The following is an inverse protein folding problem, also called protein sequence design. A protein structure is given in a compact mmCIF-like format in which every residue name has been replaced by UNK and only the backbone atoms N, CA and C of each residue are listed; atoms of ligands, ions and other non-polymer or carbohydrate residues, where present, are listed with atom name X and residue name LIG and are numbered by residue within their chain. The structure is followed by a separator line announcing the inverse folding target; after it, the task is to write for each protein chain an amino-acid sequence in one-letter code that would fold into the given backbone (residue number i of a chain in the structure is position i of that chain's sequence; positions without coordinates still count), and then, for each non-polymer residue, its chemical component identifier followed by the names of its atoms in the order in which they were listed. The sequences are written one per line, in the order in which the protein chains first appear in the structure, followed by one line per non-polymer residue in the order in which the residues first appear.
data_IF_046221694255
#
_entry.id   IF_046221694255
#
_cell.length_a   1.000
_cell.length_b   1.000
_cell.length_c   1.000
_cell.angle_alpha   90.00
_cell.angle_beta   90.00
_cell.angle_gamma   90.00
#
_symmetry.space_group_name_H-M   'P 1'
#
loop_
_entity.id
_entity.type
_entity.pdbx_description
1 polymer ?
#
# COMPACT_ATOMS: atom_id res chain seq x y z
N UNK A 1 -3.70 -4.57 4.32
CA UNK A 1 -2.94 -3.98 3.22
C UNK A 1 -3.35 -3.69 2.48
N UNK A 2 -2.92 -2.84 1.56
CA UNK A 2 -2.99 -2.05 0.52
C UNK A 2 -2.44 -3.30 -1.07
N UNK A 3 -3.41 -2.52 -2.17
CA UNK A 3 -2.99 -3.76 -3.31
C UNK A 3 -1.20 -3.64 -3.32
N UNK A 4 -0.72 -4.52 -3.95
CA UNK A 4 0.99 -4.64 -4.23
C UNK A 4 0.85 -4.76 -5.75
N UNK A 5 1.91 -4.32 -6.16
CA UNK A 5 2.19 -4.50 -7.76
C UNK A 5 4.18 -4.64 -7.96
N UNK A 6 4.39 -5.62 -8.66
CA UNK A 6 5.87 -5.57 -8.06
C UNK A 6 6.25 -5.42 -9.67
N UNK A 7 7.38 -4.44 -10.04
CA UNK A 7 7.87 -4.21 -11.06
C UNK A 7 9.30 -4.83 -11.29
N UNK A 8 9.74 -6.31 -12.65
CA UNK A 8 10.47 -6.61 -12.11
C UNK A 8 11.03 -6.59 -13.89
N UNK A 9 12.33 -7.10 -13.97
CA UNK A 9 12.83 -7.48 -15.10
C UNK A 9 14.72 -7.12 -14.89
N UNK A 10 15.82 -7.57 -15.53
CA UNK A 10 16.92 -7.60 -15.40
C UNK A 10 17.46 -6.19 -14.99
N UNK A 11 18.89 -6.12 -14.54
CA UNK A 11 19.12 -5.02 -14.27
C UNK A 11 19.29 -3.99 -15.67
N UNK A 12 19.33 -2.68 -15.33
CA UNK A 12 19.58 -1.89 -16.83
C UNK A 12 18.68 -1.75 -17.69
N UNK A 13 17.28 -2.42 -17.60
CA UNK A 13 16.73 -2.30 -18.35
C UNK A 13 15.47 -0.74 -18.60
N UNK A 14 15.45 -0.35 -17.17
CA UNK A 14 14.66 0.31 -17.39
C UNK A 14 13.46 0.87 -16.24
N UNK A 15 13.85 -0.55 -15.13
CA UNK A 15 12.63 -0.95 -13.83
C UNK A 15 12.01 0.86 -13.23
N UNK A 16 13.59 1.55 -13.07
CA UNK A 16 13.57 2.53 -11.98
C UNK A 16 13.09 3.61 -12.37
N UNK A 17 13.15 4.14 -14.18
CA UNK A 17 12.33 5.10 -14.51
C UNK A 17 11.10 4.49 -14.81
N UNK A 18 10.24 3.22 -15.09
CA UNK A 18 8.86 3.09 -15.31
C UNK A 18 8.23 3.37 -13.90
N UNK A 19 8.99 3.34 -12.95
CA UNK A 19 8.59 3.51 -11.09
C UNK A 19 8.62 5.14 -11.00
N UNK A 20 9.69 5.44 -11.32
CA UNK A 20 9.03 7.01 -11.17
C UNK A 20 7.54 7.53 -11.76
N UNK A 21 7.92 7.59 -13.42
CA UNK A 21 6.73 8.07 -13.94
C UNK A 21 4.88 7.29 -13.31
N UNK A 22 5.09 5.74 -12.93
CA UNK A 22 3.96 5.36 -12.06
C UNK A 22 3.35 5.73 -10.86
N UNK A 23 4.78 6.60 -10.22
CA UNK A 23 4.59 6.96 -8.82
C UNK A 23 4.08 8.50 -8.89
N UNK A 24 4.61 9.35 -10.32
CA UNK A 24 4.20 10.56 -10.45
C UNK A 24 2.78 10.64 -11.17
N UNK A 25 2.15 9.97 -11.92
CA UNK A 25 0.91 9.46 -12.34
C UNK A 25 -0.04 8.98 -11.67
N UNK A 26 0.51 8.50 -10.48
CA UNK A 26 -0.86 7.89 -9.23
C UNK A 26 -0.66 9.21 -8.46
N UNK A 27 0.07 9.88 -8.15
CA UNK A 27 0.26 11.00 -6.94
C UNK A 27 -0.71 11.82 -7.67
N UNK A 28 -0.10 12.27 -9.20
CA UNK A 28 -1.41 13.42 -9.92
C UNK A 28 -2.87 12.91 -9.74
N UNK A 29 -3.29 11.43 -9.80
CA UNK A 29 -4.65 10.99 -9.57
C UNK A 29 -5.09 11.13 -8.31
N UNK A 30 -4.30 11.37 -7.41
CA UNK A 30 -4.59 11.75 -6.06
C UNK A 30 -4.36 10.48 -4.78
N UNK A 31 -4.07 9.42 -5.34
CA UNK A 31 -3.13 7.72 -4.41
C UNK A 31 -2.20 8.25 -3.81
N UNK A 32 -2.09 8.01 -2.58
CA UNK A 32 -0.80 7.87 -1.68
C UNK A 32 -0.12 6.40 -2.07
N UNK A 33 1.32 6.37 -2.90
CA UNK A 33 1.81 5.62 -2.94
C UNK A 33 3.07 5.47 -2.24
N UNK A 34 3.32 3.71 -1.62
CA UNK A 34 4.90 3.45 -1.17
C UNK A 34 5.37 2.51 -2.20
N UNK A 35 6.57 2.79 -2.03
CA UNK A 35 7.42 1.81 -2.80
C UNK A 35 8.37 1.34 -1.99
N UNK A 36 8.89 0.08 -2.51
CA UNK A 36 9.30 -0.27 -1.53
C UNK A 36 10.89 -1.57 -2.55
N UNK A 37 11.69 -1.79 -2.37
CA UNK A 37 12.90 -2.07 -3.47
C UNK A 37 13.29 -3.38 -2.57
N UNK A 38 14.31 -4.45 -3.19
CA UNK A 38 14.38 -5.22 -2.77
C UNK A 38 15.81 -5.24 -3.40
N UNK A 39 17.13 -5.12 -2.33
CA UNK A 39 18.33 -4.95 -2.63
C UNK A 39 18.56 -6.20 -2.83
N UNK A 40 19.73 -6.21 -3.72
CA UNK A 40 20.10 -7.77 -3.98
C UNK A 40 21.44 -8.34 -2.88
N UNK A 41 22.12 -7.06 -2.32
CA UNK A 41 23.24 -6.81 -1.91
C UNK A 41 22.50 -6.36 -0.17
N UNK A 42 23.68 -6.33 0.83
CA UNK A 42 23.53 -5.26 1.93
C UNK A 42 23.56 -4.14 1.61
N UNK A 43 22.95 -2.77 2.07
CA UNK A 43 23.03 -1.96 1.81
C UNK A 43 23.26 -0.59 2.87
N UNK A 44 24.39 0.11 2.55
CA UNK A 44 23.62 1.41 3.85
C UNK A 44 23.18 2.69 3.54
N UNK A 45 22.02 3.19 3.99
CA UNK A 45 21.15 4.42 3.64
C UNK A 45 22.00 5.68 4.93
N UNK A 46 22.90 5.33 5.41
CA UNK A 46 23.56 6.33 6.48
C UNK A 46 24.90 7.21 6.08
N UNK A 47 25.70 7.51 6.92
CA UNK A 47 26.72 8.54 6.42
C UNK A 47 27.70 8.19 7.37
N UNK A 48 28.98 7.05 7.23
CA UNK A 48 29.83 6.81 7.95
C UNK A 48 30.45 7.97 8.99
N UNK A 49 30.56 7.51 10.52
CA UNK A 49 30.96 8.44 11.99
C UNK A 49 29.62 9.31 11.59
N UNK A 50 28.72 9.19 11.30
CA UNK A 50 27.73 10.36 11.89
C UNK A 50 26.91 9.89 12.82
N UNK A 51 26.14 10.30 13.83
CA UNK A 51 25.41 9.88 15.02
C UNK A 51 24.85 8.52 14.92
N UNK A 52 23.73 8.82 14.11
CA UNK A 52 22.79 7.56 13.84
C UNK A 52 23.72 6.13 13.33
N UNK A 53 24.76 6.69 12.38
CA UNK A 53 25.72 4.89 11.94
C UNK A 53 26.37 4.65 13.04
N UNK A 54 26.86 5.60 13.94
CA UNK A 54 27.59 5.56 15.54
C UNK A 54 27.04 4.83 16.57
N UNK A 55 25.29 4.88 16.41
CA UNK A 55 24.43 4.29 17.03
C UNK A 55 24.13 2.80 16.66
N UNK A 56 23.76 2.80 15.07
CA UNK A 56 23.79 1.19 14.71
C UNK A 56 25.01 0.38 15.02
N UNK A 57 26.03 0.83 14.70
CA UNK A 57 27.47 0.49 15.18
C UNK A 57 27.62 -0.13 16.38
N UNK A 58 27.19 0.53 17.62
CA UNK A 58 27.09 0.08 18.57
C UNK A 58 26.12 -0.51 19.57
N UNK A 59 25.37 -1.09 18.10
CA UNK A 59 24.39 -2.16 18.38
C UNK A 59 23.19 -1.92 18.44
N UNK A 60 22.62 -0.67 18.48
CA UNK A 60 21.15 -0.09 18.72
C UNK A 60 20.40 -0.84 17.58
N UNK A 61 19.48 -1.89 18.33
CA UNK A 61 18.44 -3.09 17.21
C UNK A 61 17.68 -1.83 15.92
N UNK A 62 17.16 -0.46 16.63
CA UNK A 62 16.50 0.23 15.93
C UNK A 62 17.17 1.84 15.87
N UNK A 63 17.57 2.26 14.80
CA UNK A 63 17.71 3.54 14.69
C UNK A 63 16.68 4.67 14.36
N UNK A 64 16.19 5.58 15.03
CA UNK A 64 15.05 6.69 14.22
C UNK A 64 15.05 7.70 14.43
N UNK A 65 15.68 8.50 13.35
CA UNK A 65 15.49 9.85 12.48
C UNK A 65 14.21 10.62 12.83
N UNK A 66 14.10 11.65 13.00
CA UNK A 66 13.17 12.39 13.12
C UNK A 66 12.94 14.10 12.45
N UNK A 67 13.04 14.42 11.69
CA UNK A 67 12.52 15.98 11.34
C UNK A 67 11.16 16.21 11.11
N UNK A 68 11.17 17.55 10.98
CA UNK A 68 9.31 18.40 11.05
C UNK A 68 9.13 17.78 9.63
N UNK A 69 9.35 17.12 8.48
CA UNK A 69 8.66 16.62 7.63
C UNK A 69 8.88 15.37 7.25
N UNK A 70 9.84 14.37 7.91
CA UNK A 70 10.27 13.42 7.43
C UNK A 70 11.03 12.68 8.16
N UNK A 71 11.02 10.91 8.29
CA UNK A 71 11.34 10.27 9.69
C UNK A 71 12.45 9.07 8.53
N UNK A 72 13.24 8.72 8.75
CA UNK A 72 13.94 7.78 8.56
C UNK A 72 14.14 6.85 9.64
N UNK A 73 14.00 5.34 9.00
CA UNK A 73 14.62 4.55 10.27
C UNK A 73 15.78 2.94 9.26
N UNK A 74 16.15 3.27 10.72
CA UNK A 74 17.33 1.80 10.15
C UNK A 74 16.89 0.93 11.23
N UNK A 75 16.81 -0.52 11.24
CA UNK A 75 16.07 -1.21 11.86
C UNK A 75 17.39 -2.43 11.05
N UNK A 76 17.70 -2.79 12.70
CA UNK A 76 18.82 -4.56 12.10
C UNK A 76 17.83 -5.43 12.46
N UNK A 77 18.29 -6.26 11.20
CA UNK A 77 17.49 -7.69 11.48
C UNK A 77 17.87 -9.25 11.81
N UNK A 78 17.70 -10.03 12.48
CA UNK A 78 18.38 -11.39 12.08
C UNK A 78 18.10 -12.38 11.20
N UNK A 79 16.74 -11.92 10.29
CA UNK A 79 16.51 -12.86 9.73
C UNK A 79 15.60 -11.94 8.48
N UNK A 80 15.39 -12.33 7.24
CA UNK A 80 14.35 -11.82 5.75
C UNK A 80 13.44 -11.89 6.42
N UNK A 81 12.35 -10.72 6.18
CA UNK A 81 11.04 -11.43 6.36
C UNK A 81 10.16 -10.67 5.18
N UNK A 82 9.45 -11.75 4.95
CA UNK A 82 8.48 -11.39 3.67
C UNK A 82 8.21 -10.43 3.25
N UNK A 83 7.67 -9.53 1.86
CA UNK A 83 7.64 -8.74 1.74
C UNK A 83 5.99 -8.19 1.97
N UNK A 84 4.68 -8.92 2.45
CA UNK A 84 3.70 -9.09 2.75
C UNK A 84 3.92 -8.54 4.33
N UNK A 85 4.67 -8.97 5.18
CA UNK A 85 4.92 -8.40 6.35
C UNK A 85 5.13 -6.70 6.66
N UNK A 86 6.23 -6.67 5.56
CA UNK A 86 7.12 -5.23 5.30
C UNK A 86 6.12 -4.32 5.08
N UNK A 87 5.12 -4.85 4.09
CA UNK A 87 4.00 -3.79 3.70
C UNK A 87 2.99 -3.35 4.99
N UNK A 88 2.48 -4.38 5.92
CA UNK A 88 1.75 -4.26 7.15
C UNK A 88 2.02 -3.78 8.31
N UNK A 89 3.42 -3.42 8.30
CA UNK A 89 4.31 -3.35 9.79
C UNK A 89 4.87 -1.26 8.87
N UNK A 90 5.36 -1.14 7.77
CA UNK A 90 5.87 -0.18 7.69
C UNK A 90 4.69 1.42 6.62
N UNK A 91 3.97 0.04 5.58
CA UNK A 91 3.47 0.92 4.54
C UNK A 91 1.96 0.78 4.56
N UNK A 92 1.31 0.49 5.66
CA UNK A 92 0.10 0.79 6.31
C UNK A 92 -0.96 1.89 5.27
N UNK A 93 -0.78 3.21 5.44
CA UNK A 93 -1.06 4.04 5.01
C UNK A 93 -1.53 4.32 3.79
N UNK A 94 -0.53 3.46 2.83
CA UNK A 94 -0.43 3.69 1.55
C UNK A 94 -1.85 2.75 0.82
N UNK A 95 -2.29 3.57 -0.55
CA UNK A 95 -3.30 3.33 -0.78
C UNK A 95 -3.13 2.36 -2.24
N UNK A 96 -1.90 1.94 -2.95
CA UNK A 96 -1.30 1.58 -3.32
C UNK A 96 0.32 0.92 -3.11
N UNK A 97 0.62 0.00 -3.33
CA UNK A 97 2.51 -0.18 -2.71
C UNK A 97 2.83 -0.46 -4.37
N UNK A 98 3.92 -0.15 -4.94
CA UNK A 98 4.98 -0.66 -6.12
C UNK A 98 6.30 -0.71 -5.47
N UNK A 99 5.98 -2.67 -5.41
CA UNK A 99 7.47 -3.27 -5.27
C UNK A 99 8.61 -3.33 -6.53
N UNK A 100 9.55 -3.00 -6.08
CA UNK A 100 11.00 -2.91 -7.33
C UNK A 100 11.38 -4.49 -6.67
N UNK A 101 11.73 -5.38 -7.61
CA UNK A 101 12.25 -7.04 -7.59
C UNK A 101 10.46 -7.87 -7.02
N UNK A 102 11.34 -8.66 -6.16
CA UNK A 102 10.46 -9.73 -5.55
C UNK A 102 9.67 -10.37 -6.47
N UNK A 103 10.65 -10.87 -7.54
CA UNK A 103 10.50 -11.61 -8.44
C UNK A 103 9.47 -13.05 -7.97
N UNK A 104 9.91 -13.65 -6.78
CA UNK A 104 9.54 -14.72 -5.91
C UNK A 104 8.23 -14.67 -5.49
N UNK A 105 7.89 -13.68 -4.74
CA UNK A 105 6.51 -13.27 -4.49
C UNK A 105 5.66 -13.57 -5.47
N UNK A 106 4.58 -14.23 -4.25
CA UNK A 106 3.12 -14.51 -5.22
C UNK A 106 2.44 -13.37 -5.59
N UNK A 107 3.00 -12.57 -5.90
CA UNK A 107 2.26 -11.10 -6.37
C UNK A 107 1.94 -10.83 -7.74
N UNK A 108 0.77 -10.12 -7.92
CA UNK A 108 1.21 -9.49 -9.32
C UNK A 108 2.17 -8.89 -10.11
N UNK A 109 2.41 -9.03 -11.10
CA UNK A 109 3.89 -8.41 -11.82
C UNK A 109 3.61 -8.49 -12.73
N UNK A 110 4.46 -6.88 -13.55
CA UNK A 110 4.38 -6.67 -14.48
C UNK A 110 6.38 -6.27 -14.69
N UNK A 111 6.83 -6.94 -16.21
CA UNK A 111 7.84 -7.11 -16.37
C UNK A 111 8.42 -6.55 -17.58
N UNK A 112 9.49 -5.80 -16.97
CA UNK A 112 9.90 -4.32 -17.75
C UNK A 112 10.90 -5.32 -18.96
N UNK A 113 10.69 -5.23 -20.08
CA UNK A 113 11.36 -6.06 -20.84
C UNK A 113 12.35 -5.00 -21.99
N UNK A 114 13.52 -5.23 -22.24
CA UNK A 114 14.40 -4.10 -23.01
C UNK A 114 14.97 -5.03 -24.25
N UNK A 115 14.52 -5.05 -25.11
CA UNK A 115 15.50 -5.55 -26.32
C UNK A 115 16.67 -6.44 -26.57
N UNK A 116 17.41 -5.01 -26.33
CA UNK A 116 19.05 -4.73 -26.00
C UNK A 116 19.38 -4.65 -24.96
N UNK A 117 18.48 -5.63 -23.75
CA UNK A 117 19.50 -6.02 -22.82
C UNK A 117 19.26 -7.37 -22.13
N UNK A 118 17.53 -7.88 -22.90
CA UNK A 118 17.72 -9.10 -22.60
C UNK A 118 16.24 -9.65 -23.57
N UNK A 119 16.25 -11.00 -24.64
CA UNK A 119 15.42 -11.29 -25.57
C UNK A 119 14.21 -11.45 -24.89
N UNK A 120 14.00 -12.52 -23.97
CA UNK A 120 12.97 -12.97 -23.82
C UNK A 120 12.69 -12.97 -22.59
N UNK A 121 11.19 -12.51 -21.98
CA UNK A 121 10.77 -12.60 -20.85
C UNK A 121 11.28 -13.28 -19.36
N UNK A 122 11.81 -12.94 -18.26
CA UNK A 122 11.93 -13.73 -16.69
C UNK A 122 10.98 -14.54 -16.49
N UNK A 123 9.40 -14.03 -16.41
CA UNK A 123 8.62 -14.63 -15.60
C UNK A 123 7.62 -14.94 -16.94
N UNK A 124 6.78 -15.62 -16.58
CA UNK A 124 5.75 -16.21 -16.97
C UNK A 124 4.01 -15.63 -16.12
N UNK A 125 3.36 -16.51 -16.91
CA UNK A 125 2.15 -16.23 -16.11
C UNK A 125 1.86 -17.20 -15.17
N UNK A 126 1.88 -18.12 -14.78
CA UNK A 126 2.36 -19.18 -13.63
C UNK A 126 3.04 -18.24 -12.22
N UNK A 127 4.24 -17.49 -12.65
CA UNK A 127 4.59 -16.46 -11.97
C UNK A 127 3.89 -15.33 -11.20
N UNK A 128 2.19 -15.42 -11.97
CA UNK A 128 1.48 -14.33 -11.52
C UNK A 128 1.90 -12.81 -12.80
N UNK A 129 2.43 -12.62 -13.78
CA UNK A 129 3.45 -12.11 -14.77
C UNK A 129 1.63 -11.57 -15.11
N UNK A 130 0.97 -10.48 -15.02
CA UNK A 130 -0.19 -9.88 -15.72
C UNK A 130 0.05 -8.82 -16.92
N UNK A 131 1.55 -8.20 -17.11
CA UNK A 131 1.45 -7.46 -18.28
C UNK A 131 3.17 -7.79 -18.67
N UNK A 132 3.61 -7.04 -19.62
CA UNK A 132 5.14 -6.52 -20.16
C UNK A 132 4.50 -5.13 -20.24
N UNK A 133 5.80 -4.27 -19.84
CA UNK A 133 6.69 -2.66 -20.72
C UNK A 133 7.66 -3.36 -21.10
N UNK A 134 7.15 -2.78 -22.67
CA UNK A 134 8.56 -3.01 -23.55
C UNK A 134 9.30 -1.90 -24.31
N UNK A 135 10.53 -1.74 -24.75
CA UNK A 135 10.57 -0.58 -25.80
C UNK A 135 10.18 -1.34 -27.01
N UNK A 136 10.01 -2.62 -27.36
CA UNK A 136 9.86 -3.25 -29.19
C UNK A 136 8.17 -4.02 -28.64
N UNK A 137 7.50 -3.75 -30.03
CA UNK A 137 6.59 -4.60 -29.90
C UNK A 137 6.69 -6.39 -29.71
N UNK A 138 5.91 -7.10 -29.04
CA UNK A 138 5.88 -8.71 -28.58
C UNK A 138 4.87 -9.06 -28.77
N UNK A 139 4.89 -10.24 -29.27
CA UNK A 139 3.54 -11.44 -29.42
C UNK A 139 3.54 -12.13 -28.24
N UNK A 140 2.58 -11.91 -27.48
CA UNK A 140 2.29 -12.17 -25.96
C UNK A 140 0.80 -12.40 -25.72
N UNK A 141 0.35 -13.68 -25.21
CA UNK A 141 -1.35 -13.70 -24.24
C UNK A 141 -1.49 -12.80 -23.38
N UNK A 142 -0.34 -11.67 -23.04
CA UNK A 142 -0.58 -10.78 -22.22
C UNK A 142 -0.52 -9.64 -22.68
N UNK A 143 -1.21 -8.38 -22.41
CA UNK A 143 -1.27 -6.91 -21.98
C UNK A 143 0.64 -6.85 -22.52
N UNK A 144 1.23 -5.80 -23.60
CA UNK A 144 2.39 -5.40 -23.94
C UNK A 144 2.12 -3.94 -23.88
N UNK A 145 2.30 -3.12 -22.73
CA UNK A 145 2.84 -1.71 -23.10
C UNK A 145 3.90 -0.90 -23.63
N UNK A 146 4.04 0.41 -23.98
CA UNK A 146 5.23 0.87 -24.12
C UNK A 146 6.03 0.80 -22.78
N UNK A 147 7.25 0.85 -23.00
CA UNK A 147 7.92 0.83 -21.65
C UNK A 147 7.64 2.38 -20.99
N UNK A 148 7.56 3.60 -22.04
CA UNK A 148 7.74 5.22 -21.72
C UNK A 148 5.79 5.02 -21.46
N UNK A 149 4.84 4.81 -21.68
CA UNK A 149 3.26 4.64 -21.76
C UNK A 149 2.86 4.29 -19.88
N UNK A 150 4.01 5.18 -19.34
CA UNK A 150 3.34 5.28 -17.60
C UNK A 150 1.98 5.65 -17.47
N UNK A 151 1.36 6.14 -18.36
CA UNK A 151 -0.33 6.42 -18.02
C UNK A 151 -1.32 4.79 -17.93
N UNK A 152 -1.12 4.31 -19.39
CA UNK A 152 -1.62 2.98 -19.89
C UNK A 152 -1.22 1.84 -18.96
N UNK A 153 0.13 2.03 -18.11
CA UNK A 153 0.55 1.46 -17.01
C UNK A 153 -0.76 1.13 -16.18
N UNK A 154 -0.21 2.74 -15.74
CA UNK A 154 -0.98 3.00 -14.34
C UNK A 154 -2.83 3.06 -14.10
N UNK A 155 -3.36 2.80 -15.69
CA UNK A 155 -4.54 2.49 -15.74
C UNK A 155 -4.71 1.28 -15.90
N UNK A 156 -4.31 -0.02 -16.60
CA UNK A 156 -4.39 -0.68 -16.23
C UNK A 156 -4.11 -1.77 -14.50
N UNK A 157 -2.94 -1.05 -14.00
CA UNK A 157 -3.20 -1.25 -12.89
C UNK A 157 -4.20 -1.12 -11.66
N UNK A 158 -4.60 0.03 -12.19
CA UNK A 158 -5.91 0.87 -11.69
C UNK A 158 -6.79 -0.45 -11.83
N UNK A 159 -7.23 -0.92 -12.92
CA UNK A 159 -8.07 -1.63 -13.36
C UNK A 159 -8.04 -3.23 -12.62
N UNK A 160 -6.77 -3.71 -12.65
CA UNK A 160 -6.98 -5.19 -12.67
C UNK A 160 -6.38 -5.13 -11.01
N UNK A 161 -5.68 -4.70 -10.04
CA UNK A 161 -5.16 -4.74 -9.18
C UNK A 161 -5.45 -3.92 -8.26
N UNK A 162 -5.96 -3.05 -8.26
CA UNK A 162 -6.85 -1.73 -7.30
C UNK A 162 -8.33 -2.47 -7.50
N UNK A 163 -8.83 -3.64 -6.46
CA UNK A 163 -10.02 -4.28 -6.57
C UNK A 163 -10.91 -2.47 -6.17
N UNK A 164 -11.62 -2.42 -6.61
CA UNK A 164 -12.43 -1.50 -6.31
C UNK A 164 -12.98 -1.28 -4.35
N UNK A 165 -12.48 0.17 -4.39
CA UNK A 165 -12.20 0.35 -2.75
C UNK A 165 -13.90 -0.08 -2.22
N UNK A 166 -14.72 -0.72 -1.67
CA UNK A 166 -15.99 -0.82 -1.03
C UNK A 166 -16.15 0.48 -0.46
N UNK A 167 -16.72 1.65 -1.12
CA UNK A 167 -17.14 2.68 -0.48
C UNK A 167 -17.03 2.66 0.68
N UNK A 168 -15.50 2.66 2.16
CA UNK A 168 -15.78 3.10 3.15
C UNK A 168 -16.46 4.29 3.68
N UNK A 169 -17.64 3.87 4.07
CA UNK A 169 -18.33 4.74 4.89
C UNK A 169 -17.00 4.91 6.07
N UNK A 170 -16.50 6.43 6.38
CA UNK A 170 -15.46 6.52 7.11
C UNK A 170 -16.16 6.66 8.46
N UNK A 171 -15.32 5.21 9.66
CA UNK A 171 -15.78 6.17 11.40
C UNK A 171 -15.09 7.58 11.57
N UNK A 172 -15.41 8.22 12.23
CA UNK A 172 -15.37 9.71 12.59
C UNK A 172 -16.10 9.29 14.39
N UNK A 173 -14.20 9.70 14.64
CA UNK A 173 -14.66 9.75 16.41
C UNK A 173 -14.52 11.13 16.72
N UNK A 174 -15.35 11.80 17.20
CA UNK A 174 -15.75 12.97 18.11
C UNK A 174 -15.35 13.00 19.59
N UNK A 175 -14.53 13.16 20.48
CA UNK A 175 -14.46 13.99 21.98
C UNK A 175 -15.05 15.05 22.30
N UNK A 176 -15.66 15.63 22.80
CA UNK A 176 -16.11 17.33 22.99
C UNK A 176 -16.10 18.05 21.77
N UNK A 177 -16.88 17.05 21.05
CA UNK A 177 -16.86 17.83 19.45
C UNK A 177 -16.04 17.67 18.18
N UNK A 178 -14.48 17.70 18.98
CA UNK A 178 -12.98 17.58 18.68
C UNK A 178 -13.02 16.04 17.58
N UNK A 179 -12.70 16.21 16.63
CA UNK A 179 -11.96 14.89 15.41
C UNK A 179 -10.56 13.92 16.03
N UNK A 180 -11.30 12.97 16.27
CA UNK A 180 -10.37 12.14 17.04
C UNK A 180 -9.40 11.01 15.73
N UNK A 181 -8.33 11.50 15.68
CA UNK A 181 -7.55 10.93 14.48
C UNK A 181 -7.56 9.26 14.89
N UNK A 182 -8.09 8.22 13.89
CA UNK A 182 -7.72 6.95 14.26
C UNK A 182 -7.39 6.19 12.79
N UNK A 183 -6.12 4.91 13.29
CA UNK A 183 -5.78 4.19 12.71
C UNK A 183 -6.85 3.08 11.73
N UNK A 184 -6.21 2.45 10.60
CA UNK A 184 -6.91 1.74 10.13
C UNK A 184 -8.09 0.94 10.66
N UNK A 185 -7.03 -0.15 11.84
CA UNK A 185 -7.21 -0.88 12.67
C UNK A 185 -8.40 -0.81 13.02
N UNK A 186 -8.62 0.15 13.95
CA UNK A 186 -9.54 0.82 14.76
C UNK A 186 -10.82 1.38 14.37
N UNK A 187 -10.63 1.74 13.25
CA UNK A 187 -12.07 2.35 12.05
C UNK A 187 -12.72 1.37 11.72
N UNK A 188 -11.87 0.08 10.89
CA UNK A 188 -12.06 -1.28 10.20
C UNK A 188 -13.17 -1.65 11.37
N UNK A 189 -12.74 -2.59 12.85
CA UNK A 189 -12.91 -2.47 13.95
C UNK A 189 -14.64 -1.83 14.30
N UNK A 190 -14.60 -0.84 14.52
CA UNK A 190 -15.64 0.15 14.70
C UNK A 190 -16.38 -0.01 14.14
N UNK A 191 -16.31 -0.04 12.94
CA UNK A 191 -17.69 -0.10 11.47
C UNK A 191 -18.28 -1.29 11.77
N UNK A 192 -17.19 -2.73 11.68
CA UNK A 192 -17.65 -3.50 11.78
C UNK A 192 -18.69 -4.07 12.74
N UNK A 193 -18.58 -3.82 13.64
CA UNK A 193 -19.15 -3.99 15.09
C UNK A 193 -20.39 -3.16 15.07
N UNK A 194 -20.50 -1.58 15.18
CA UNK A 194 -21.86 -1.25 14.87
C UNK A 194 -22.43 -1.41 13.59
N UNK A 195 -21.96 -1.66 12.53
CA UNK A 195 -22.71 -1.91 11.30
C UNK A 195 -23.28 -3.59 11.78
N UNK A 196 -22.53 -4.54 12.32
CA UNK A 196 -23.66 -5.46 13.07
C UNK A 196 -24.77 -5.12 13.95
N UNK A 197 -24.16 -4.45 15.21
CA UNK A 197 -25.34 -4.05 15.23
C UNK A 197 -26.77 -3.75 15.21
N UNK A 198 -26.25 -2.56 14.51
CA UNK A 198 -27.23 -2.15 13.17
C UNK A 198 -28.33 -3.14 12.67
N UNK A 199 -27.90 -4.20 11.94
CA UNK A 199 -28.02 -5.30 11.12
C UNK A 199 -29.39 -6.27 11.77
N UNK A 200 -29.06 -6.60 13.72
CA UNK A 200 -29.70 -6.68 14.45
C UNK A 200 -31.34 -6.38 14.38
N UNK A 201 -31.66 -4.67 14.14
CA UNK A 201 -32.01 -4.11 14.74
C UNK A 201 -33.48 -3.85 13.96
N UNK A 202 -34.64 -4.11 14.21
CA UNK A 202 -35.64 -4.06 13.25
C UNK A 202 -36.20 -2.87 12.87
N UNK A 203 -35.54 -2.48 12.05
CA UNK A 203 -35.51 -1.34 11.06
C UNK A 203 -37.09 -0.91 10.04
N UNK A 204 -38.05 -1.37 10.57
CA UNK A 204 -39.11 -1.26 10.09
C UNK A 204 -39.56 0.10 9.28
N UNK A 205 -39.20 1.17 9.60
CA UNK A 205 -39.82 2.63 9.69
C UNK A 205 -38.07 3.48 8.81
N UNK A 206 -36.98 3.04 8.87
CA UNK A 206 -35.76 3.38 7.99
C UNK A 206 -35.42 3.07 6.89
N UNK A 207 -35.42 3.22 5.67
CA UNK A 207 -34.84 2.91 4.66
C UNK A 207 -33.35 2.78 5.02
N UNK A 208 -32.87 2.12 4.25
CA UNK A 208 -31.15 1.61 4.32
C UNK A 208 -30.12 2.72 4.74
N UNK A 209 -29.61 2.47 6.04
CA UNK A 209 -29.04 3.72 6.81
C UNK A 209 -27.96 4.51 5.48
N UNK A 210 -28.37 5.70 5.60
CA UNK A 210 -27.02 6.00 4.76
C UNK A 210 -26.19 6.77 5.62
N UNK A 211 -26.14 6.93 7.14
CA UNK A 211 -25.31 7.54 8.16
C UNK A 211 -26.11 6.87 9.69
N UNK A 212 -24.87 6.22 9.90
CA UNK A 212 -25.08 5.79 11.63
C UNK A 212 -24.50 6.75 12.91
N UNK A 213 -25.40 7.40 13.89
CA UNK A 213 -24.66 8.01 14.54
C UNK A 213 -24.41 6.80 16.16
N UNK A 214 -24.18 6.91 16.67
CA UNK A 214 -23.63 6.24 17.95
C UNK A 214 -22.99 7.58 19.35
N UNK A 215 -23.97 7.83 19.52
CA UNK A 215 -23.15 9.12 21.28
C UNK A 215 -23.45 8.28 22.35
N UNK A 216 -22.55 8.55 23.11
CA UNK A 216 -22.31 8.01 24.20
C UNK A 216 -21.91 8.96 25.05
N UNK A 217 -23.44 9.97 26.29
CA UNK A 217 -23.35 10.68 27.28
C UNK A 217 -22.55 10.03 28.36
N UNK A 218 -21.41 10.82 29.19
CA UNK A 218 -20.57 10.19 30.34
C UNK A 218 -20.86 10.75 31.54
N UNK A 219 -21.81 11.61 31.71
CA UNK A 219 -22.51 12.59 32.71
C UNK A 219 -23.86 12.10 33.09
N UNK A 220 -24.60 11.72 32.70
CA UNK A 220 -26.03 11.13 32.73
C UNK A 220 -26.61 9.66 32.52
N UNK A 221 -27.06 9.23 33.31
CA UNK A 221 -27.89 7.90 32.96
C UNK A 221 -28.57 7.92 31.74
N UNK A 222 -28.75 7.18 30.88
CA UNK A 222 -29.27 7.49 29.70
C UNK A 222 -30.55 7.14 30.15
N UNK A 223 -32.18 7.62 29.78
CA UNK A 223 -33.50 7.33 30.12
C UNK A 223 -33.92 6.72 29.23
N UNK A 224 -34.16 5.56 28.51
CA UNK A 224 -34.39 5.18 27.42
C UNK A 224 -35.77 5.22 27.76
N UNK A 225 -36.67 5.83 27.60
CA UNK A 225 -38.42 5.49 27.31
C UNK A 225 -38.10 4.81 25.97
N UNK A 226 -38.66 3.60 25.75
CA UNK A 226 -38.94 3.01 24.98
C UNK A 226 -40.36 3.36 23.93
N UNK A 227 -40.50 3.96 23.09
CA UNK A 227 -41.50 4.35 22.37
C UNK A 227 -41.61 2.89 21.53
N UNK A 228 -42.67 2.08 22.78
CA UNK A 228 -43.39 0.88 22.10
C UNK A 228 -44.03 1.59 20.86
#
# INVERSE_FOLDING_TARGET
MAPVISIVGSSGVGKTTLIEKLISVFVAKGYRVAAVKHASHDFDIDHEGKDTWRYAGAGAHEVLISSPHKIAMIKQRSKETGLGRLCDLYLDSADIIIAEGFKREGLPKIEVLRKTVQEEPLCRKKDRLIALASDTPINMDLPVFDINDAESVCEFIIKHVIKKKRKVFGVLLRINDQKIPMNRFVRDMFKEVVMAMVSTLRLKRISKPVRVELSIDTREPVDVKEDR
#
